data_IF_539119686287
#
_entry.id   IF_539119686287
#
_cell.length_a   1.000
_cell.length_b   1.000
_cell.length_c   1.000
_cell.angle_alpha   90.00
_cell.angle_beta   90.00
_cell.angle_gamma   90.00
#
_symmetry.space_group_name_H-M   'P 1'
#
loop_
_entity.id
_entity.type
_entity.pdbx_description
1 polymer ?
#
# COMPACT_ATOMS: atom_id res chain seq x y z
N UNK A 1 25.90 8.05 -5.51
CA UNK A 1 24.54 8.51 -5.56
C UNK A 1 23.93 7.08 -4.94
N UNK A 2 23.22 6.80 -4.18
CA UNK A 2 22.54 6.08 -3.36
C UNK A 2 21.54 5.24 -4.80
N UNK A 3 21.76 4.59 -4.85
CA UNK A 3 21.31 3.45 -5.81
C UNK A 3 18.90 3.64 -6.00
N UNK A 4 18.31 4.22 -6.17
CA UNK A 4 16.76 3.93 -5.86
C UNK A 4 16.11 2.65 -6.27
N UNK A 5 15.72 2.40 -5.15
CA UNK A 5 15.14 1.33 -4.73
C UNK A 5 13.39 1.46 -5.27
N UNK A 6 12.91 0.83 -5.89
CA UNK A 6 11.39 1.18 -6.24
C UNK A 6 10.26 0.19 -5.40
N UNK A 7 9.25 0.70 -4.67
CA UNK A 7 8.50 0.04 -3.74
C UNK A 7 7.52 0.18 -4.63
N UNK A 8 6.31 -0.47 -4.24
CA UNK A 8 5.13 -1.05 -5.33
C UNK A 8 4.72 0.61 -5.00
N UNK A 9 4.18 1.45 -3.94
CA UNK A 9 3.35 2.20 -3.56
C UNK A 9 4.40 3.59 -4.62
N UNK A 10 5.91 3.42 -4.65
CA UNK A 10 6.14 4.50 -5.94
C UNK A 10 5.97 4.16 -6.72
N UNK A 11 5.74 2.85 -7.54
CA UNK A 11 5.40 2.69 -8.66
C UNK A 11 4.10 3.37 -9.14
N UNK A 12 2.36 3.13 -8.16
CA UNK A 12 1.38 3.72 -7.98
C UNK A 12 1.82 5.39 -8.33
N UNK A 13 2.81 5.82 -7.13
CA UNK A 13 2.39 7.32 -6.93
C UNK A 13 3.39 8.13 -8.52
N UNK A 14 4.32 7.45 -9.05
CA UNK A 14 5.02 7.87 -10.49
C UNK A 14 4.23 7.47 -11.63
N UNK A 15 3.31 6.29 -11.84
CA UNK A 15 2.40 6.24 -12.83
C UNK A 15 1.36 7.72 -12.73
N UNK A 16 1.08 7.44 -10.99
CA UNK A 16 -0.04 9.41 -11.12
C UNK A 16 0.45 10.65 -11.87
N UNK A 17 1.79 10.39 -11.51
CA UNK A 17 2.33 11.70 -12.05
C UNK A 17 2.82 11.50 -13.63
N UNK A 18 3.01 10.75 -13.96
CA UNK A 18 3.13 10.68 -15.34
C UNK A 18 1.85 10.74 -16.23
N UNK A 19 0.52 10.52 -15.57
CA UNK A 19 -0.53 10.86 -15.95
C UNK A 19 -1.49 12.05 -15.61
N UNK A 20 -0.45 13.05 -14.76
CA UNK A 20 -1.02 14.34 -14.27
C UNK A 20 -1.84 14.76 -13.19
N UNK A 21 -2.15 12.92 -12.67
CA UNK A 21 -2.82 12.97 -11.39
C UNK A 21 -2.03 13.59 -9.85
N UNK A 22 -0.94 12.93 -9.75
CA UNK A 22 0.08 13.50 -9.30
C UNK A 22 0.95 14.42 -9.12
N UNK A 23 1.36 15.55 -8.43
CA UNK A 23 2.12 16.56 -8.84
C UNK A 23 3.45 15.89 -8.39
N UNK A 24 4.32 16.27 -9.88
CA UNK A 24 6.06 15.75 -9.83
C UNK A 24 6.99 16.20 -8.68
N UNK A 25 6.42 17.62 -8.16
CA UNK A 25 7.19 18.26 -6.71
C UNK A 25 6.73 17.15 -5.70
N UNK A 26 5.72 16.70 -5.54
CA UNK A 26 5.18 16.10 -3.81
C UNK A 26 5.31 14.84 -4.32
N UNK A 27 5.93 14.03 -5.42
CA UNK A 27 6.35 12.62 -5.99
C UNK A 27 7.91 12.72 -5.16
N UNK A 28 8.90 13.60 -5.69
CA UNK A 28 10.12 14.26 -5.45
C UNK A 28 10.33 13.98 -4.35
N UNK A 29 9.15 14.75 -3.32
CA UNK A 29 9.28 15.31 -1.47
C UNK A 29 8.93 13.82 -1.07
N UNK A 30 8.04 13.49 -1.51
CA UNK A 30 7.55 11.56 -0.69
C UNK A 30 8.82 10.32 -1.14
N UNK A 31 9.15 10.47 -2.49
CA UNK A 31 10.08 9.44 -2.48
C UNK A 31 11.46 9.90 -2.96
N UNK A 32 11.94 10.31 -3.05
CA UNK A 32 13.62 10.64 -3.10
C UNK A 32 14.22 11.73 -2.24
N UNK A 33 13.63 13.07 -2.05
CA UNK A 33 13.93 13.91 -0.66
C UNK A 33 13.36 13.90 0.63
N UNK A 34 12.67 12.60 0.42
CA UNK A 34 12.00 11.82 1.78
C UNK A 34 11.60 13.30 3.03
N UNK A 35 10.88 14.01 2.60
CA UNK A 35 10.89 15.38 3.33
C UNK A 35 9.32 15.58 3.68
N UNK A 36 8.62 15.27 3.14
CA UNK A 36 7.07 15.14 2.96
C UNK A 36 6.27 13.85 3.68
N UNK A 37 5.55 14.23 4.84
CA UNK A 37 4.87 13.62 5.55
C UNK A 37 3.84 13.47 5.32
N UNK A 38 2.56 12.48 4.78
CA UNK A 38 1.41 12.18 4.42
C UNK A 38 0.87 12.11 5.38
N UNK A 39 0.16 12.68 5.61
CA UNK A 39 -1.51 12.79 6.51
C UNK A 39 -2.16 11.48 6.39
N UNK A 40 -2.19 10.57 7.43
CA UNK A 40 -3.24 8.74 7.13
C UNK A 40 -4.50 9.52 6.54
N UNK A 41 -4.90 9.17 5.32
CA UNK A 41 -6.58 8.96 5.67
C UNK A 41 -7.19 8.42 6.79
N UNK A 42 -8.39 8.31 7.09
CA UNK A 42 -8.94 7.76 8.17
C UNK A 42 -8.87 6.28 8.31
N UNK A 43 -9.47 5.90 6.62
CA UNK A 43 -9.25 4.21 6.08
C UNK A 43 -7.61 3.85 6.81
N UNK A 44 -6.87 4.86 5.95
CA UNK A 44 -5.54 4.44 6.60
C UNK A 44 -5.25 4.09 7.92
N UNK A 45 -5.42 5.25 8.45
CA UNK A 45 -5.37 5.05 10.67
C UNK A 45 -5.87 3.60 10.82
N UNK A 46 -7.29 3.57 10.52
CA UNK A 46 -8.48 1.96 10.70
C UNK A 46 -7.39 0.78 10.33
N UNK A 47 -6.70 0.40 9.10
CA UNK A 47 -5.87 -0.51 8.29
C UNK A 47 -4.65 -0.35 9.35
N UNK A 48 -3.97 0.70 9.43
CA UNK A 48 -2.73 0.40 10.79
C UNK A 48 -2.94 0.15 11.86
N UNK A 49 -4.09 0.69 12.44
CA UNK A 49 -4.57 0.10 14.35
C UNK A 49 -5.01 -1.32 13.67
N UNK A 50 -5.92 -1.57 12.60
CA UNK A 50 -6.16 -3.07 12.65
C UNK A 50 -5.08 -4.34 12.40
N UNK A 51 -3.62 -3.51 12.06
CA UNK A 51 -2.52 -4.03 11.61
C UNK A 51 -1.47 -4.37 12.58
N UNK A 52 -1.91 -3.40 13.33
CA UNK A 52 -1.10 -3.17 14.82
C UNK A 52 -1.83 -4.18 15.59
N UNK A 53 -3.14 -3.97 16.20
CA UNK A 53 -3.43 -5.38 16.81
C UNK A 53 -3.75 -6.69 16.74
N UNK A 54 -3.52 -6.93 15.56
CA UNK A 54 -2.92 -8.11 14.62
C UNK A 54 -2.06 -9.15 14.97
N UNK A 55 -1.15 -8.09 14.39
CA UNK A 55 0.08 -8.53 14.57
C UNK A 55 1.40 -8.18 15.53
N UNK A 56 1.39 -6.96 16.06
CA UNK A 56 1.72 -6.31 17.12
C UNK A 56 2.92 -5.31 16.21
N UNK A 57 3.26 -4.67 14.78
CA UNK A 57 3.57 -4.65 13.77
C UNK A 57 3.52 -3.02 14.19
N UNK A 58 4.51 -2.43 14.29
CA UNK A 58 4.25 -1.17 14.70
C UNK A 58 4.40 -0.08 13.58
N UNK A 59 3.85 0.92 13.26
CA UNK A 59 4.04 1.80 12.17
C UNK A 59 5.25 2.15 12.01
N UNK A 60 5.65 3.01 10.82
CA UNK A 60 6.93 3.32 10.28
C UNK A 60 7.36 4.41 11.21
N UNK A 61 6.50 5.01 11.94
CA UNK A 61 7.10 5.99 12.86
C UNK A 61 7.27 5.41 14.26
N UNK A 62 7.42 4.56 14.52
CA UNK A 62 7.50 3.39 15.70
C UNK A 62 6.64 3.70 17.10
N UNK A 63 5.85 4.33 16.77
CA UNK A 63 4.44 5.03 18.01
C UNK A 63 3.40 4.03 17.80
N UNK A 64 3.43 3.27 18.37
CA UNK A 64 1.81 2.55 18.94
C UNK A 64 0.39 3.51 18.24
N UNK A 65 -0.42 2.50 17.36
CA UNK A 65 -1.17 3.73 17.31
C UNK A 65 -2.68 3.52 18.03
N UNK A 66 -3.21 4.53 18.59
CA UNK A 66 -4.41 5.10 19.42
C UNK A 66 -5.58 5.12 18.96
N UNK A 67 -6.65 3.95 19.18
CA UNK A 67 -7.80 4.23 19.04
C UNK A 67 -8.48 5.44 19.20
N UNK A 68 -9.60 6.21 17.88
CA UNK A 68 -9.99 7.42 18.03
C UNK A 68 -11.35 7.17 18.95
N UNK A 69 -11.62 8.22 19.51
CA UNK A 69 -12.39 8.21 21.02
C UNK A 69 -13.55 9.50 20.76
N UNK A 70 -14.55 9.43 20.92
CA UNK A 70 -15.85 10.40 21.01
C UNK A 70 -15.86 11.48 21.89
N UNK A 71 -16.17 12.58 21.88
CA UNK A 71 -15.97 13.71 22.68
C UNK A 71 -16.05 13.17 24.03
N UNK A 72 -16.59 12.11 24.62
CA UNK A 72 -16.84 11.32 26.14
C UNK A 72 -16.17 10.43 26.46
N UNK A 73 -15.05 10.30 25.74
CA UNK A 73 -13.61 9.33 25.94
C UNK A 73 -13.61 7.68 25.46
N UNK A 74 -14.88 7.95 24.70
CA UNK A 74 -15.26 6.40 24.52
C UNK A 74 -14.77 5.59 23.22
N UNK A 75 -14.17 4.06 23.30
CA UNK A 75 -13.70 4.49 22.07
C UNK A 75 -14.84 4.17 21.14
N UNK A 76 -14.31 4.99 19.70
CA UNK A 76 -15.28 4.29 18.42
C UNK A 76 -16.10 3.17 18.29
N UNK A 77 -17.28 2.92 17.57
CA UNK A 77 -17.81 1.74 17.22
C UNK A 77 -16.59 1.01 16.15
N UNK A 78 -16.51 2.47 14.92
CA UNK A 78 -15.49 1.49 14.22
C UNK A 78 -14.36 1.17 14.60
N UNK A 79 -13.25 1.41 15.41
CA UNK A 79 -12.22 1.08 16.45
C UNK A 79 -12.48 -0.23 17.44
N UNK A 80 -13.90 -0.44 17.76
CA UNK A 80 -14.38 -1.55 18.72
C UNK A 80 -14.24 -2.65 17.56
N UNK A 81 -14.86 -2.68 16.12
CA UNK A 81 -14.76 -3.48 15.07
C UNK A 81 -13.67 -3.90 14.69
N UNK A 82 -12.64 -2.79 14.79
CA UNK A 82 -11.28 -3.51 14.40
C UNK A 82 -10.77 -3.83 15.66
N UNK A 83 -10.98 -4.12 16.81
CA UNK A 83 -10.28 -4.65 17.86
C UNK A 83 -10.92 -6.10 17.70
N UNK A 84 -12.64 -6.75 17.40
CA UNK A 84 -12.80 -7.54 17.26
C UNK A 84 -12.19 -8.27 15.98
N UNK A 85 -12.28 -7.68 14.73
CA UNK A 85 -11.77 -8.07 13.42
C UNK A 85 -10.36 -8.65 13.52
N UNK A 86 -9.34 -7.89 14.62
CA UNK A 86 -7.87 -8.11 15.04
C UNK A 86 -8.12 -9.85 15.83
N UNK A 87 -8.95 -9.80 16.63
CA UNK A 87 -9.20 -11.40 17.84
C UNK A 87 -9.41 -12.24 16.46
N UNK A 88 -10.28 -11.82 15.95
CA UNK A 88 -10.94 -13.10 14.49
C UNK A 88 -9.85 -12.93 13.66
N UNK A 89 -8.93 -12.36 13.13
CA UNK A 89 -7.52 -12.96 12.87
C UNK A 89 -6.42 -13.47 13.76
N UNK A 90 -5.93 -13.34 15.00
CA UNK A 90 -5.98 -14.28 15.74
C UNK A 90 -6.50 -15.76 15.98
N UNK A 91 -7.67 -15.63 16.11
CA UNK A 91 -8.24 -16.72 15.97
C UNK A 91 -8.06 -17.61 14.97
N UNK A 92 -8.69 -17.43 13.59
CA UNK A 92 -7.78 -17.69 12.52
C UNK A 92 -6.47 -18.43 12.15
N UNK A 93 -5.46 -17.41 12.64
CA UNK A 93 -3.68 -18.24 12.66
C UNK A 93 -3.88 -19.51 13.74
N UNK A 94 -4.25 -19.29 14.83
CA UNK A 94 -4.23 -20.48 15.55
C UNK A 94 -5.21 -21.57 15.20
N UNK A 95 -6.21 -21.46 14.07
CA UNK A 95 -7.31 -22.30 13.34
C UNK A 95 -6.21 -23.36 12.64
N UNK A 96 -5.61 -22.37 11.46
CA UNK A 96 -5.42 -22.93 10.38
C UNK A 96 -3.64 -23.36 10.97
N UNK A 97 -3.01 -23.48 11.86
CA UNK A 97 -2.17 -23.35 12.39
C UNK A 97 -0.37 -22.51 11.88
N UNK A 98 -1.12 -21.54 11.42
CA UNK A 98 -0.15 -20.57 10.77
C UNK A 98 0.87 -19.88 12.08
N UNK A 99 2.05 -19.82 11.70
CA UNK A 99 3.61 -19.34 12.47
C UNK A 99 3.77 -18.20 11.77
N UNK A 100 3.24 -16.70 12.60
CA UNK A 100 3.88 -15.81 12.21
C UNK A 100 5.76 -16.18 12.57
N UNK A 101 5.94 -15.70 11.65
CA UNK A 101 8.33 -15.55 11.63
C UNK A 101 8.63 -13.73 11.83
N UNK A 102 7.62 -13.20 10.59
CA UNK A 102 7.94 -12.20 11.24
C UNK A 102 7.15 -10.83 10.58
N UNK A 103 7.11 -9.72 10.88
CA UNK A 103 6.03 -9.07 10.94
C UNK A 103 6.28 -7.80 10.68
N UNK A 104 5.63 -7.01 9.50
CA UNK A 104 6.04 -5.36 9.06
C UNK A 104 7.70 -5.37 8.36
N UNK A 105 7.82 -6.88 7.67
CA UNK A 105 8.89 -7.93 7.23
C UNK A 105 9.95 -6.70 6.32
N UNK A 106 10.36 -5.91 6.31
CA UNK A 106 11.64 -5.20 4.98
C UNK A 106 12.03 -5.96 4.63
N UNK A 107 11.84 -5.72 3.34
CA UNK A 107 12.46 -6.72 2.66
C UNK A 107 13.16 -5.90 1.15
N UNK A 108 14.52 -5.77 0.69
CA UNK A 108 15.48 -4.84 0.09
C UNK A 108 16.32 -5.68 -1.28
N UNK A 109 16.22 -5.53 -2.44
CA UNK A 109 17.54 -6.16 -3.10
C UNK A 109 17.51 -4.72 -4.07
N UNK A 110 18.59 -5.11 -5.07
CA UNK A 110 19.74 -3.88 -5.60
C UNK A 110 18.49 -2.49 -5.87
N UNK A 111 17.56 -3.51 -6.77
CA UNK A 111 16.63 -2.71 -7.70
C UNK A 111 15.11 -2.22 -6.88
N UNK A 112 14.98 -3.37 -5.98
CA UNK A 112 13.79 -3.02 -5.29
C UNK A 112 13.36 -3.15 -3.93
N UNK A 113 12.53 -2.62 -2.96
CA UNK A 113 12.58 -2.59 -1.62
C UNK A 113 10.54 -2.88 -1.30
N UNK A 114 10.54 -3.20 0.15
CA UNK A 114 8.79 -3.42 0.49
C UNK A 114 8.87 -4.04 1.79
N UNK A 115 7.49 -3.94 1.87
CA UNK A 115 7.49 -4.06 3.80
C UNK A 115 6.83 -5.34 3.42
N UNK A 116 6.75 -6.30 3.62
CA UNK A 116 5.61 -7.39 3.94
C UNK A 116 4.88 -7.33 5.22
N UNK A 117 3.34 -7.34 5.32
CA UNK A 117 2.96 -7.35 6.64
C UNK A 117 3.07 -8.16 7.38
N UNK A 118 3.00 -9.99 7.30
CA UNK A 118 3.47 -10.87 7.51
C UNK A 118 4.03 -11.57 7.00
N UNK A 119 5.33 -12.57 6.80
CA UNK A 119 5.80 -13.14 6.45
C UNK A 119 5.64 -14.37 7.54
N UNK A 120 5.31 -15.57 7.25
CA UNK A 120 4.77 -16.86 8.52
C UNK A 120 5.20 -17.98 7.49
N UNK A 121 4.95 -19.01 8.24
CA UNK A 121 4.86 -20.10 8.17
C UNK A 121 3.76 -21.03 8.10
N UNK A 122 3.30 -21.82 6.88
CA UNK A 122 1.76 -22.34 6.87
C UNK A 122 1.90 -23.45 6.61
N UNK A 123 1.30 -25.03 7.41
CA UNK A 123 1.83 -26.21 7.68
C UNK A 123 3.26 -26.62 7.19
N UNK A 124 4.74 -25.81 7.29
CA UNK A 124 5.46 -26.31 6.86
C UNK A 124 6.11 -25.29 5.77
N UNK A 125 4.97 -24.65 4.98
CA UNK A 125 5.35 -23.60 3.54
C UNK A 125 5.60 -22.39 4.09
N UNK A 126 6.84 -22.04 3.44
CA UNK A 126 6.61 -20.37 3.77
C UNK A 126 5.90 -19.43 2.77
N UNK A 127 5.17 -18.53 3.68
CA UNK A 127 3.98 -17.73 2.93
C UNK A 127 4.02 -16.42 3.15
N UNK A 128 3.40 -15.79 2.02
CA UNK A 128 3.25 -13.68 2.41
C UNK A 128 2.01 -13.77 2.82
N UNK A 129 1.56 -12.98 3.84
CA UNK A 129 0.07 -12.46 4.27
C UNK A 129 0.38 -11.21 4.24
N UNK A 130 -0.68 -10.49 3.38
CA UNK A 130 -0.57 -9.46 3.17
C UNK A 130 -2.35 -8.93 3.88
N UNK A 131 -2.56 -7.92 4.76
CA UNK A 131 -3.31 -7.47 5.57
C UNK A 131 -4.36 -6.47 4.83
N UNK A 132 -5.57 -6.83 4.97
CA UNK A 132 -6.61 -5.79 4.41
C UNK A 132 -7.48 -5.24 5.24
N UNK A 133 -8.12 -4.30 5.66
CA UNK A 133 -9.30 -4.11 6.45
C UNK A 133 -10.01 -2.84 5.44
N UNK A 134 -11.05 -3.68 4.97
CA UNK A 134 -11.64 -2.56 3.82
C UNK A 134 -13.26 -3.28 3.65
N UNK A 135 -14.11 -1.72 3.85
CA UNK A 135 -15.63 -1.81 3.69
C UNK A 135 -16.15 -2.50 2.54
N UNK A 136 -15.20 -2.64 1.54
CA UNK A 136 -15.70 -3.43 0.07
C UNK A 136 -15.69 -4.41 -0.40
N UNK A 137 -15.67 -5.81 0.75
CA UNK A 137 -15.89 -6.81 0.85
C UNK A 137 -16.48 -7.44 -0.04
N UNK A 138 -18.13 -6.55 0.05
CA UNK A 138 -19.28 -7.59 -0.23
C UNK A 138 -19.09 -7.56 -1.82
N UNK A 139 -18.76 -6.28 -2.79
CA UNK A 139 -19.00 -5.99 -4.08
C UNK A 139 -17.81 -6.64 -4.92
N UNK A 140 -16.89 -6.68 -4.38
CA UNK A 140 -15.68 -7.03 -5.03
C UNK A 140 -14.77 -7.96 -5.19
N UNK A 141 -15.20 -8.86 -4.14
CA UNK A 141 -14.56 -10.43 -3.63
C UNK A 141 -15.74 -11.89 -4.32
N UNK A 142 -15.47 -11.84 -5.62
CA UNK A 142 -16.23 -13.43 -6.02
C UNK A 142 -15.21 -14.49 -6.37
N UNK A 143 -15.65 -15.79 -6.66
CA UNK A 143 -14.67 -17.06 -6.81
C UNK A 143 -13.83 -16.16 -7.96
N UNK A 144 -13.54 -15.46 -8.44
CA UNK A 144 -12.20 -15.25 -9.67
C UNK A 144 -11.49 -14.09 -8.72
N UNK A 145 -11.85 -13.98 -7.52
CA UNK A 145 -11.02 -12.84 -7.14
C UNK A 145 -11.41 -11.67 -6.72
N UNK A 146 -11.13 -10.60 -6.88
CA UNK A 146 -11.52 -9.15 -6.52
C UNK A 146 -11.72 -7.97 -7.74
N UNK A 147 -12.92 -8.32 -7.40
CA UNK A 147 -13.39 -7.73 -9.30
C UNK A 147 -14.09 -6.53 -8.49
N UNK A 148 -13.62 -5.46 -9.53
CA UNK A 148 -13.77 -3.88 -9.39
C UNK A 148 -14.38 -3.87 -10.93
N UNK A 149 -15.89 -2.92 -10.65
CA UNK A 149 -15.94 -2.34 -12.18
C UNK A 149 -14.64 -1.39 -12.86
N UNK A 150 -14.07 -0.92 -12.09
CA UNK A 150 -12.93 -0.23 -12.32
C UNK A 150 -12.07 -1.07 -12.52
N UNK A 151 -11.28 -1.41 -13.78
CA UNK A 151 -10.28 -2.35 -14.54
C UNK A 151 -9.27 -1.47 -13.35
N UNK A 152 -8.72 -0.47 -13.46
CA UNK A 152 -7.66 0.09 -12.68
C UNK A 152 -6.99 -0.31 -11.06
N UNK A 153 -8.29 -0.26 -10.42
CA UNK A 153 -7.70 -0.66 -9.01
C UNK A 153 -7.69 -2.07 -8.88
N UNK A 154 -7.94 -3.36 -9.59
CA UNK A 154 -7.31 -4.75 -9.64
C UNK A 154 -6.11 -4.70 -9.75
N UNK A 155 -5.56 -4.28 -10.80
CA UNK A 155 -4.44 -3.97 -11.54
C UNK A 155 -3.30 -3.72 -10.46
N UNK A 156 -3.68 -2.75 -9.46
CA UNK A 156 -2.61 -1.74 -8.59
C UNK A 156 -2.05 -2.94 -7.26
N UNK A 157 -3.90 -3.81 -6.83
CA UNK A 157 -3.72 -4.67 -5.76
C UNK A 157 -2.30 -6.07 -6.62
N UNK A 158 -2.93 -6.76 -7.49
CA UNK A 158 -2.64 -7.54 -7.82
C UNK A 158 -1.16 -7.50 -8.34
N UNK A 159 -0.52 -6.37 -8.37
CA UNK A 159 0.98 -5.70 -8.72
C UNK A 159 1.73 -5.88 -7.50
N UNK A 160 0.76 -5.45 -6.08
CA UNK A 160 1.81 -5.87 -4.61
C UNK A 160 2.12 -6.85 -4.65
N UNK A 161 1.26 -8.18 -4.85
CA UNK A 161 1.74 -9.64 -4.55
C UNK A 161 2.67 -9.93 -5.87
N UNK A 162 2.82 -9.50 -6.94
CA UNK A 162 3.62 -9.95 -7.92
C UNK A 162 5.00 -9.21 -7.59
N UNK A 163 5.10 -8.45 -7.17
CA UNK A 163 6.29 -7.21 -6.32
C UNK A 163 7.08 -7.80 -5.08
N UNK A 164 5.98 -8.52 -4.16
CA UNK A 164 6.78 -9.20 -3.23
C UNK A 164 7.24 -10.36 -3.15
N UNK A 165 6.45 -11.34 -4.24
CA UNK A 165 6.77 -12.39 -4.43
C UNK A 165 8.29 -12.59 -4.80
N UNK A 166 8.33 -11.66 -6.17
CA UNK A 166 9.60 -11.63 -6.54
C UNK A 166 10.62 -11.03 -5.61
N UNK A 167 10.09 -9.79 -4.89
CA UNK A 167 11.47 -9.31 -3.84
C UNK A 167 11.70 -10.52 -3.02
N UNK A 168 11.12 -11.52 -2.76
CA UNK A 168 11.26 -12.88 -2.12
C UNK A 168 12.58 -13.86 -2.53
N UNK A 169 11.93 -14.50 -4.07
CA UNK A 169 12.53 -15.00 -5.18
C UNK A 169 14.09 -14.19 -5.28
N UNK A 170 13.97 -12.85 -5.47
CA UNK A 170 15.67 -12.14 -5.40
C UNK A 170 16.60 -12.36 -3.65
N UNK A 171 15.67 -12.10 -2.65
CA UNK A 171 16.12 -11.91 -1.77
C UNK A 171 16.65 -13.23 -1.10
N UNK A 172 15.63 -13.66 -1.23
CA UNK A 172 15.59 -15.35 -0.20
C UNK A 172 15.56 -16.26 -0.99
N UNK A 173 15.93 -16.36 -2.44
CA UNK A 173 16.23 -17.44 -3.50
C UNK A 173 14.82 -18.37 -3.32
N UNK A 174 13.25 -18.19 -3.24
CA UNK A 174 12.28 -18.83 -2.78
C UNK A 174 11.46 -18.40 -4.20
N UNK A 175 11.08 -19.65 -5.01
CA UNK A 175 10.90 -19.19 -6.28
C UNK A 175 9.27 -19.04 -6.37
N UNK A 176 8.70 -20.06 -5.50
CA UNK A 176 7.04 -19.68 -5.94
C UNK A 176 6.81 -19.60 -4.36
N UNK A 177 7.24 -18.45 -3.54
CA UNK A 177 6.34 -18.13 -2.41
C UNK A 177 4.95 -18.01 -2.30
N UNK A 178 3.95 -18.86 -1.86
CA UNK A 178 2.87 -18.12 -1.88
C UNK A 178 2.13 -16.86 -1.43
N UNK A 179 1.22 -15.98 -1.86
CA UNK A 179 0.94 -15.20 -0.99
C UNK A 179 -0.69 -15.13 -1.29
N UNK A 180 -1.06 -14.54 0.25
CA UNK A 180 -2.40 -14.49 0.55
C UNK A 180 -2.85 -13.28 0.93
N UNK A 181 -4.18 -12.81 0.94
CA UNK A 181 -4.64 -11.73 1.04
C UNK A 181 -5.75 -12.03 2.04
N UNK A 182 -5.55 -11.61 3.25
CA UNK A 182 -6.31 -11.57 4.23
C UNK A 182 -7.44 -10.53 5.01
N UNK A 183 -8.58 -10.37 4.01
CA UNK A 183 -9.22 -9.29 3.99
C UNK A 183 -10.34 -9.35 4.97
N UNK A 184 -10.40 -8.45 5.52
CA UNK A 184 -11.71 -8.61 6.95
C UNK A 184 -12.31 -6.96 6.78
N UNK A 185 -13.37 -7.00 6.68
CA UNK A 185 -15.11 -6.54 6.52
C UNK A 185 -14.50 -5.32 7.41
N UNK A 186 -14.56 -3.96 7.34
CA UNK A 186 -14.87 -2.75 8.38
C UNK A 186 -16.61 -2.43 8.56
N UNK A 187 -16.99 -2.76 7.71
CA UNK A 187 -18.61 -3.28 8.30
C UNK A 187 -19.20 -4.03 9.19
N UNK A 188 -18.55 -5.24 8.97
CA UNK A 188 -18.74 -6.01 9.68
C UNK A 188 -17.75 -6.89 10.49
N UNK A 189 -17.38 -7.29 11.70
CA UNK A 189 -16.44 -7.45 12.29
C UNK A 189 -16.05 -9.67 12.33
N UNK A 190 -17.35 -9.68 11.90
CA UNK A 190 -17.30 -11.08 11.59
C UNK A 190 -17.02 -11.52 10.28
N UNK A 191 -16.92 -11.26 8.85
CA UNK A 191 -16.79 -11.38 8.09
C UNK A 191 -15.71 -11.22 7.31
N UNK A 192 -14.64 -11.88 6.84
CA UNK A 192 -13.40 -12.01 5.98
C UNK A 192 -13.37 -13.08 5.03
N UNK A 193 -12.24 -13.02 4.10
CA UNK A 193 -12.11 -13.58 3.24
C UNK A 193 -10.59 -13.74 2.93
N UNK A 194 -10.30 -15.40 2.79
CA UNK A 194 -9.11 -15.32 2.54
C UNK A 194 -8.47 -15.96 1.31
N UNK A 195 -7.91 -14.88 0.18
CA UNK A 195 -7.34 -14.77 -0.83
C UNK A 195 -5.99 -15.57 -1.57
N UNK A 196 -5.66 -16.63 -2.08
CA UNK A 196 -4.02 -17.27 -2.44
C UNK A 196 -3.92 -16.61 -4.37
N UNK A 197 -3.28 -15.30 -3.89
CA UNK A 197 -2.92 -15.31 -5.40
C UNK A 197 -2.27 -16.35 -6.09
N UNK A 198 -2.73 -16.66 -7.22
CA UNK A 198 -1.94 -17.24 -8.27
C UNK A 198 -1.35 -16.50 -9.52
N UNK A 199 0.02 -15.89 -9.81
CA UNK A 199 0.29 -15.54 -10.72
C UNK A 199 0.90 -16.20 -11.73
N UNK A 200 0.69 -15.87 -12.67
CA UNK A 200 0.81 -15.82 -14.02
C UNK A 200 2.66 -15.90 -14.40
N UNK A 201 3.55 -16.32 -14.84
CA UNK A 201 4.66 -16.31 -14.81
C UNK A 201 5.45 -15.59 -15.54
N UNK A 202 4.39 -14.70 -16.67
CA UNK A 202 4.77 -14.00 -17.19
C UNK A 202 4.52 -12.64 -16.68
N UNK A 203 3.70 -12.83 -15.89
CA UNK A 203 3.82 -11.74 -15.46
C UNK A 203 4.80 -10.98 -14.15
N UNK A 204 5.82 -12.16 -13.63
CA UNK A 204 7.20 -11.51 -12.87
C UNK A 204 8.06 -11.02 -14.01
N UNK A 205 8.19 -11.32 -15.45
CA UNK A 205 8.91 -11.23 -16.14
C UNK A 205 8.85 -9.26 -16.89
N UNK A 206 7.20 -9.37 -16.98
CA UNK A 206 6.94 -8.30 -17.25
C UNK A 206 6.75 -7.13 -15.58
N UNK A 207 6.38 -7.50 -14.96
CA UNK A 207 6.82 -6.47 -13.69
C UNK A 207 8.36 -6.38 -13.40
N UNK A 208 9.09 -7.39 -13.68
CA UNK A 208 10.93 -7.09 -13.57
C UNK A 208 10.80 -6.42 -14.50
N UNK A 209 10.50 -6.20 -15.88
CA UNK A 209 10.59 -5.33 -16.68
C UNK A 209 10.26 -3.77 -16.27
N UNK A 210 9.19 -3.55 -16.36
CA UNK A 210 8.19 -2.51 -15.32
C UNK A 210 9.21 -1.73 -14.37
N UNK A 211 9.90 -1.65 -13.65
CA UNK A 211 10.95 -2.32 -12.40
C UNK A 211 12.00 -1.01 -12.76
N UNK A 212 12.83 -1.98 -14.07
CA UNK A 212 13.97 -1.49 -14.16
C UNK A 212 13.68 -0.16 -15.47
N UNK A 213 12.83 0.03 -15.68
CA UNK A 213 12.01 0.95 -17.38
C UNK A 213 11.56 2.16 -16.09
N UNK A 214 11.20 2.12 -14.98
CA UNK A 214 10.43 3.23 -13.88
C UNK A 214 11.97 3.76 -13.16
N UNK A 215 12.80 2.75 -12.70
CA UNK A 215 13.68 3.36 -12.58
C UNK A 215 14.51 4.05 -13.38
N UNK A 216 15.01 3.53 -14.45
CA UNK A 216 15.76 4.48 -15.36
C UNK A 216 14.86 6.22 -15.49
N UNK A 217 13.41 5.64 -15.93
CA UNK A 217 12.78 7.40 -15.95
C UNK A 217 12.52 8.14 -15.08
N UNK A 218 12.87 7.50 -13.32
CA UNK A 218 12.85 8.45 -12.16
C UNK A 218 14.31 9.10 -12.21
N UNK A 219 14.98 8.67 -12.58
CA UNK A 219 16.37 8.89 -12.59
C UNK A 219 16.83 9.81 -13.63
N UNK A 220 16.15 9.64 -15.01
CA UNK A 220 16.06 10.90 -15.71
C UNK A 220 15.24 12.11 -15.30
N UNK A 221 14.38 11.90 -14.96
CA UNK A 221 13.71 12.87 -14.18
C UNK A 221 14.39 13.58 -12.90
N UNK A 222 15.26 13.15 -12.20
CA UNK A 222 15.71 13.54 -11.27
C UNK A 222 16.86 14.42 -12.24
N UNK A 223 17.64 14.40 -13.00
CA UNK A 223 18.26 15.07 -13.57
C UNK A 223 17.49 16.10 -14.45
N UNK A 224 16.58 16.14 -14.75
CA UNK A 224 16.21 16.83 -15.92
C UNK A 224 14.95 17.84 -14.71
N UNK A 225 14.68 17.86 -13.40
CA UNK A 225 13.76 18.13 -12.88
C UNK A 225 12.52 17.76 -12.79
N UNK A 226 11.86 17.05 -11.84
CA UNK A 226 10.52 16.83 -11.77
C UNK A 226 9.12 18.17 -11.98
N UNK A 227 8.30 17.98 -13.41
CA UNK A 227 7.11 18.66 -13.81
C UNK A 227 6.45 19.12 -12.61
N UNK A 228 6.17 20.23 -12.29
CA UNK A 228 5.05 20.57 -11.18
C UNK A 228 3.49 20.44 -11.86
N UNK A 229 2.97 19.95 -11.53
CA UNK A 229 1.30 19.90 -11.73
C UNK A 229 0.42 20.59 -10.87
N UNK A 230 0.42 21.79 -10.68
CA UNK A 230 0.02 22.52 -9.69
C UNK A 230 -1.51 22.91 -9.94
N UNK A 231 -2.73 22.57 -9.49
CA UNK A 231 -3.93 22.68 -9.49
C UNK A 231 -4.36 23.66 -7.68
N UNK A 232 -5.30 24.48 -8.55
CA UNK A 232 -5.34 24.76 -6.79
C UNK A 232 -6.43 24.30 -5.82
N UNK A 233 -7.38 22.95 -6.03
CA UNK A 233 -7.97 22.32 -4.92
C UNK A 233 -6.88 21.38 -4.16
N UNK A 234 -5.54 21.23 -5.16
CA UNK A 234 -4.80 19.59 -4.49
C UNK A 234 -3.73 20.56 -3.93
N UNK A 235 -2.95 22.29 -4.87
CA UNK A 235 -2.41 22.93 -3.51
C UNK A 235 -2.51 23.06 -2.09
N UNK A 236 -4.12 23.83 -2.44
CA UNK A 236 -4.74 23.87 -1.29
C UNK A 236 -4.22 22.90 0.31
N UNK A 237 -4.55 21.60 0.02
CA UNK A 237 -3.87 20.39 1.19
C UNK A 237 -2.65 19.74 0.84
N UNK A 238 -2.04 20.01 -0.06
CA UNK A 238 -0.66 19.76 -0.08
C UNK A 238 0.22 20.54 0.98
N UNK A 239 1.01 18.83 1.54
CA UNK A 239 2.03 19.06 2.75
C UNK A 239 3.14 19.75 1.82
N UNK A 240 3.50 20.54 0.96
CA UNK A 240 4.42 21.28 0.48
C UNK A 240 3.92 23.23 0.30
N UNK A 241 2.62 23.31 0.34
CA UNK A 241 1.88 24.28 0.21
C UNK A 241 2.85 25.66 0.24
N UNK A 242 3.24 25.60 2.11
CA UNK A 242 3.74 26.56 2.15
C UNK A 242 5.76 27.03 1.50
N UNK A 243 6.11 26.30 1.13
CA UNK A 243 7.35 26.13 0.78
C UNK A 243 7.34 25.68 -0.90
N UNK A 244 6.43 25.48 -1.40
CA UNK A 244 6.14 25.44 -3.26
C UNK A 244 6.43 26.13 -3.58
N UNK A 245 7.36 26.61 -4.74
CA UNK A 245 7.32 28.27 -5.27
C UNK A 245 6.43 27.85 -6.68
N UNK A 246 5.54 26.96 -7.12
CA UNK A 246 4.65 26.76 -8.11
C UNK A 246 3.06 26.48 -7.98
N UNK A 247 2.94 26.89 -6.16
CA UNK A 247 1.43 26.53 -6.22
C UNK A 247 0.58 27.68 -6.68
N UNK A 248 -0.60 27.03 -6.70
CA UNK A 248 -1.43 28.38 -6.92
C UNK A 248 -2.49 28.20 -5.52
N UNK A 249 -2.62 30.05 -5.53
CA UNK A 249 -2.99 30.24 -4.21
C UNK A 249 -4.60 30.79 -4.88
N UNK A 250 -4.90 30.60 -5.99
CA UNK A 250 -6.50 31.23 -6.42
C UNK A 250 -6.67 30.03 -7.47
N UNK A 251 -8.52 29.34 -7.32
CA UNK A 251 -8.71 28.79 -8.68
C UNK A 251 -8.74 29.16 -10.10
N UNK A 252 -8.33 28.15 -10.77
CA UNK A 252 -7.88 28.47 -12.28
C UNK A 252 -9.62 27.99 -13.44
N UNK A 253 -9.38 29.09 -14.24
CA UNK A 253 -10.56 29.50 -15.21
C UNK A 253 -10.66 27.72 -15.77
N UNK A 254 -11.62 27.15 -15.90
CA UNK A 254 -11.86 25.80 -16.60
C UNK A 254 -12.30 26.76 -18.00
N UNK A 255 -12.15 26.50 -18.97
CA UNK A 255 -12.72 26.81 -20.21
C UNK A 255 -13.20 24.98 -20.70
N UNK A 256 -14.72 24.81 -21.30
CA UNK A 256 -15.62 23.86 -21.67
C UNK A 256 -15.60 24.53 -22.61
N UNK A 257 -15.32 23.48 -24.30
CA UNK A 257 -15.67 23.52 -25.47
C UNK A 257 -16.84 22.49 -25.54
N UNK A 258 -17.62 22.95 -26.60
CA UNK A 258 -18.89 21.78 -26.84
C UNK A 258 -18.66 21.69 -28.28
#
# INVERSE_FOLDING_TARGET
>A
MSTIKISQSMMKSYVDYLNGKECGILFKGKYIDKNVETTPSAAMKEGIYFEYLATGALPRNGIPPEPEKTTKGQITTAYDRISKAAELFKAIIKHYNIKLLKVGYVVTTDDMTGIIDVWADWNGEKCIIDLKYSGLLDDKWNELGWETESLNMKDSLMIQGVHYKLLVKEKLGIDDVPFYYFVFNSKDETDMKIIKQVVDPDKFYFHKQNVEKMKSAIERDMEKGFKPYPDYRKCKDCPLNEVCPYKFSYPQITEVHY
#
